data_IF_898316425302
#
_entry.id   IF_898316425302
#
_cell.length_a   1.000
_cell.length_b   1.000
_cell.length_c   1.000
_cell.angle_alpha   90.00
_cell.angle_beta   90.00
_cell.angle_gamma   90.00
#
_symmetry.space_group_name_H-M   'P 1'
#
loop_
_entity.id
_entity.type
_entity.pdbx_description
1 polymer ?
#
# COMPACT_ATOMS: atom_id res chain seq x y z
N UNK A 1 -44.93 15.03 -45.06
CA UNK A 1 -43.97 14.50 -43.89
C UNK A 1 -42.74 14.00 -44.60
N UNK A 2 -41.44 15.05 -43.76
CA UNK A 2 -40.29 14.52 -43.53
C UNK A 2 -39.77 15.62 -42.83
N UNK A 3 -39.40 15.68 -41.57
CA UNK A 3 -38.66 16.31 -40.71
C UNK A 3 -37.20 15.80 -41.00
N UNK A 4 -36.26 16.46 -40.93
CA UNK A 4 -35.13 16.10 -41.09
C UNK A 4 -34.56 16.75 -39.64
N UNK A 5 -34.21 16.23 -38.34
CA UNK A 5 -34.03 16.52 -37.28
C UNK A 5 -32.02 17.02 -37.50
N UNK A 6 -31.49 18.43 -36.91
CA UNK A 6 -30.00 18.20 -36.99
C UNK A 6 -29.72 16.95 -36.44
N UNK A 7 -28.80 16.61 -36.60
CA UNK A 7 -27.83 15.58 -36.08
C UNK A 7 -26.55 16.43 -35.15
N UNK A 8 -26.50 16.66 -33.87
CA UNK A 8 -25.48 16.98 -33.10
C UNK A 8 -24.41 15.83 -32.95
N UNK A 9 -23.84 16.81 -33.24
CA UNK A 9 -21.96 15.86 -33.50
C UNK A 9 -22.12 15.08 -32.25
N UNK A 10 -22.27 14.32 -31.62
CA UNK A 10 -22.13 13.23 -30.31
C UNK A 10 -20.55 13.47 -30.63
N UNK A 11 -19.82 14.21 -29.74
CA UNK A 11 -18.33 14.28 -29.20
C UNK A 11 -17.74 13.25 -28.11
N UNK A 12 -17.94 11.90 -28.57
CA UNK A 12 -17.57 10.43 -28.49
C UNK A 12 -16.18 11.09 -27.43
N UNK A 13 -15.62 11.76 -26.47
CA UNK A 13 -14.35 11.49 -25.86
C UNK A 13 -14.41 10.24 -25.06
N UNK A 14 -13.69 9.24 -25.47
CA UNK A 14 -13.31 8.16 -24.73
C UNK A 14 -12.57 8.49 -23.60
N UNK A 15 -13.47 8.01 -22.30
CA UNK A 15 -13.07 7.92 -20.87
C UNK A 15 -12.48 6.82 -20.38
N UNK A 16 -11.21 6.57 -21.10
CA UNK A 16 -10.84 4.84 -21.21
C UNK A 16 -9.29 5.12 -21.06
N UNK A 17 -8.76 6.70 -20.84
CA UNK A 17 -7.06 6.74 -19.94
C UNK A 17 -7.34 6.87 -18.62
N UNK A 18 -7.40 6.17 -18.02
CA UNK A 18 -6.95 5.74 -16.59
C UNK A 18 -5.75 6.34 -16.53
N UNK A 19 -5.26 6.95 -15.36
CA UNK A 19 -4.39 7.39 -14.16
C UNK A 19 -2.72 6.98 -15.34
N UNK A 20 -1.46 7.74 -15.28
CA UNK A 20 -0.68 7.38 -16.07
C UNK A 20 0.13 6.05 -15.75
N UNK A 21 0.20 5.19 -16.04
CA UNK A 21 0.89 3.74 -15.79
C UNK A 21 -0.34 2.33 -15.40
N UNK A 22 -1.53 3.09 -15.86
CA UNK A 22 -2.17 2.08 -15.22
C UNK A 22 -3.22 1.64 -16.72
N UNK A 23 -2.86 -0.15 -16.66
CA UNK A 23 -3.17 -0.76 -18.24
C UNK A 23 -5.04 -0.91 -17.62
N UNK A 24 -5.46 -1.04 -19.14
CA UNK A 24 -6.83 -1.04 -19.10
C UNK A 24 -7.70 -1.83 -18.57
N UNK A 25 -7.08 -3.19 -18.06
CA UNK A 25 -7.65 -3.68 -16.91
C UNK A 25 -7.23 -3.55 -15.81
N UNK A 26 -6.71 -2.73 -14.70
CA UNK A 26 -6.41 -2.14 -13.71
C UNK A 26 -5.43 -2.34 -12.94
N UNK A 27 -4.23 -3.27 -13.83
CA UNK A 27 -3.43 -3.54 -13.61
C UNK A 27 -2.14 -2.40 -13.41
N UNK A 28 -1.13 -2.43 -12.42
CA UNK A 28 -0.67 -1.25 -12.29
C UNK A 28 1.13 -2.10 -12.30
N UNK A 29 2.07 -1.37 -13.61
CA UNK A 29 3.41 -1.33 -13.27
C UNK A 29 4.39 -1.09 -12.48
N UNK A 30 4.99 -1.93 -12.14
CA UNK A 30 5.76 -1.50 -11.49
C UNK A 30 7.05 -0.43 -11.49
N UNK A 31 7.46 0.51 -11.11
CA UNK A 31 8.78 1.30 -11.23
C UNK A 31 9.40 1.24 -10.47
N UNK A 32 9.27 0.00 -9.39
CA UNK A 32 10.22 0.26 -8.14
C UNK A 32 10.62 -1.66 -8.01
N UNK A 33 12.05 -1.92 -8.49
CA UNK A 33 12.41 -3.21 -8.65
C UNK A 33 13.83 -3.55 -7.50
N UNK A 34 14.30 -2.59 -6.51
CA UNK A 34 14.37 -3.02 -5.10
C UNK A 34 13.78 -4.31 -4.48
N UNK A 35 14.79 -5.29 -4.39
CA UNK A 35 13.93 -6.67 -3.06
C UNK A 35 15.12 -6.70 -1.83
N UNK A 36 14.35 -6.69 -1.13
CA UNK A 36 14.91 -7.47 0.47
C UNK A 36 15.06 -8.32 0.98
N UNK A 37 15.37 -9.30 1.38
CA UNK A 37 15.00 -10.56 0.74
C UNK A 37 15.43 -11.44 2.87
N UNK A 38 15.64 -10.62 3.39
CA UNK A 38 15.27 -10.25 5.17
C UNK A 38 14.75 -8.85 5.51
N UNK A 39 14.18 -8.97 6.96
CA UNK A 39 13.95 -7.78 7.93
C UNK A 39 15.54 -7.22 8.18
N UNK A 40 16.39 -7.76 8.52
CA UNK A 40 17.44 -7.40 9.34
C UNK A 40 18.25 -6.55 7.98
N UNK A 41 18.33 -6.53 6.93
CA UNK A 41 18.70 -5.98 5.76
C UNK A 41 18.04 -4.60 5.43
N UNK A 42 16.86 -4.39 6.09
CA UNK A 42 16.09 -3.29 5.62
C UNK A 42 16.15 -2.08 6.62
N UNK A 43 16.84 -1.91 7.86
CA UNK A 43 17.77 -1.48 8.39
C UNK A 43 16.88 -0.77 9.67
N UNK A 44 15.73 -1.95 9.93
CA UNK A 44 14.90 -1.34 11.41
C UNK A 44 15.23 -0.99 12.59
N UNK A 45 14.39 -0.43 13.87
CA UNK A 45 15.01 -0.37 14.95
C UNK A 45 15.18 -1.98 15.54
N UNK A 46 15.77 -1.84 16.17
CA UNK A 46 15.62 -3.28 17.17
C UNK A 46 14.25 -3.47 17.72
N UNK A 47 14.26 -2.93 18.45
CA UNK A 47 12.77 -2.92 18.70
C UNK A 47 11.65 -3.39 17.63
N UNK A 48 11.60 -2.92 16.75
CA UNK A 48 10.67 -3.31 15.81
C UNK A 48 10.88 -4.50 15.31
N UNK A 49 12.46 -5.11 14.78
CA UNK A 49 12.98 -6.10 14.39
C UNK A 49 12.38 -7.41 15.41
N UNK A 50 12.64 -6.78 16.70
CA UNK A 50 12.34 -8.14 18.21
C UNK A 50 10.64 -8.48 17.50
N UNK A 51 9.49 -7.31 17.51
CA UNK A 51 8.43 -7.38 17.50
C UNK A 51 8.20 -8.18 16.35
N UNK A 52 8.61 -7.86 15.37
CA UNK A 52 8.36 -8.52 14.14
C UNK A 52 8.58 -10.24 14.11
N UNK A 53 9.79 -10.98 14.70
CA UNK A 53 9.98 -12.08 14.97
C UNK A 53 9.05 -12.50 16.11
N UNK A 54 8.64 -11.72 17.12
CA UNK A 54 8.30 -12.46 18.36
C UNK A 54 6.07 -12.41 18.00
N UNK A 55 6.24 -11.74 16.63
CA UNK A 55 4.87 -11.90 15.86
C UNK A 55 4.92 -13.37 14.70
N UNK A 56 5.90 -14.18 15.19
CA UNK A 56 5.97 -14.85 14.00
C UNK A 56 6.14 -15.26 12.27
N UNK A 57 6.94 -13.60 12.04
CA UNK A 57 7.50 -13.54 11.18
C UNK A 57 8.96 -13.85 10.94
N UNK A 58 8.84 -14.64 9.97
CA UNK A 58 10.68 -15.20 9.59
C UNK A 58 11.17 -14.72 8.21
N UNK A 59 10.73 -14.64 7.20
CA UNK A 59 11.00 -13.77 6.27
C UNK A 59 10.09 -13.24 5.56
N UNK A 60 10.35 -11.95 4.85
CA UNK A 60 9.49 -10.98 4.56
C UNK A 60 8.54 -11.76 3.11
N UNK A 61 7.27 -11.44 2.96
CA UNK A 61 6.68 -11.85 2.17
C UNK A 61 6.86 -11.23 0.82
N UNK A 62 6.23 -11.57 -0.88
CA UNK A 62 6.75 -10.48 -1.96
C UNK A 62 6.43 -9.11 -1.63
N UNK A 63 5.24 -9.35 -1.02
CA UNK A 63 5.01 -7.45 -1.33
C UNK A 63 6.18 -6.88 0.06
N UNK A 64 6.02 -7.63 1.43
CA UNK A 64 6.85 -6.84 2.00
C UNK A 64 8.34 -6.16 1.73
N UNK A 65 8.93 -7.39 1.03
CA UNK A 65 10.04 -7.59 0.73
C UNK A 65 10.60 -5.82 -0.86
N UNK A 66 9.22 -5.75 -1.06
CA UNK A 66 9.34 -4.61 -2.07
C UNK A 66 8.84 -3.50 -1.89
N UNK A 67 7.96 -3.24 -1.14
CA UNK A 67 7.25 -2.21 -0.15
C UNK A 67 7.61 -1.84 0.99
N UNK A 68 8.41 -2.57 1.93
CA UNK A 68 8.76 -2.19 3.21
C UNK A 68 9.38 -0.78 3.27
N UNK A 69 10.45 -0.52 2.55
CA UNK A 69 11.60 -0.26 2.15
C UNK A 69 11.33 1.54 1.13
N UNK A 70 10.92 1.75 0.29
CA UNK A 70 10.31 2.99 -0.46
C UNK A 70 9.30 3.44 0.99
N UNK A 71 8.51 2.57 1.33
CA UNK A 71 7.65 3.47 2.72
C UNK A 71 8.11 3.70 3.83
N UNK A 72 9.47 3.36 3.97
CA UNK A 72 10.08 4.07 4.91
C UNK A 72 11.45 5.53 4.77
N UNK A 73 11.27 5.45 3.23
CA UNK A 73 12.52 6.24 2.49
C UNK A 73 11.43 7.42 2.51
N UNK A 74 10.08 7.32 2.54
CA UNK A 74 9.40 8.56 2.80
C UNK A 74 8.16 8.47 0.98
N UNK A 75 8.31 7.82 -0.04
CA UNK A 75 7.98 7.61 -0.84
C UNK A 75 6.56 7.47 -1.14
N UNK A 76 5.61 8.01 -1.31
CA UNK A 76 4.59 7.59 -1.94
C UNK A 76 4.36 6.12 -2.64
N UNK A 77 3.69 4.92 -1.89
CA UNK A 77 3.67 3.69 -3.02
C UNK A 77 2.18 2.97 -3.11
N UNK A 78 1.93 3.00 -4.36
CA UNK A 78 1.19 2.20 -4.20
C UNK A 78 1.10 0.55 -4.58
N UNK A 79 0.59 -0.33 -3.71
CA UNK A 79 0.86 -1.40 -3.87
C UNK A 79 -0.51 -2.33 -4.13
N UNK A 80 -0.11 -3.33 -5.16
CA UNK A 80 -1.52 -3.68 -5.84
C UNK A 80 -0.89 -5.07 -5.10
N UNK A 81 -1.86 -5.87 -4.79
CA UNK A 81 -1.41 -7.26 -3.70
C UNK A 81 -2.68 -8.27 -3.36
N UNK A 82 -2.76 -9.61 -3.37
CA UNK A 82 -4.03 -10.34 -3.20
C UNK A 82 -4.07 -10.57 -1.72
N UNK A 83 -5.48 -10.62 -0.92
CA UNK A 83 -5.68 -10.98 0.13
C UNK A 83 -4.75 -12.16 0.84
N UNK A 84 -4.21 -11.92 2.42
CA UNK A 84 -3.46 -12.63 2.30
C UNK A 84 -2.11 -12.70 2.57
N UNK A 85 -1.76 -11.44 1.48
CA UNK A 85 -0.17 -11.38 1.25
C UNK A 85 0.74 -10.73 1.98
N UNK A 86 0.28 -10.73 3.26
CA UNK A 86 1.19 -9.58 4.28
C UNK A 86 0.72 -8.35 4.17
N UNK A 87 0.00 -7.26 3.37
CA UNK A 87 -0.32 -5.96 2.98
C UNK A 87 -0.80 -5.03 4.58
N UNK A 88 -1.46 -5.74 5.71
CA UNK A 88 -1.47 -5.27 6.89
C UNK A 88 -0.11 -4.97 7.19
N UNK A 89 0.56 -5.76 7.64
CA UNK A 89 1.95 -5.98 8.11
C UNK A 89 2.93 -5.16 7.81
N UNK A 90 2.78 -4.83 6.05
CA UNK A 90 3.95 -4.37 5.19
C UNK A 90 3.87 -2.59 5.50
N UNK A 91 2.82 -2.16 5.89
CA UNK A 91 2.67 -0.80 6.09
C UNK A 91 2.27 -1.10 7.88
N UNK A 92 2.46 -1.45 8.57
CA UNK A 92 2.44 -1.10 10.05
C UNK A 92 3.71 -1.25 10.46
N UNK A 93 4.50 -2.15 9.72
CA UNK A 93 6.20 -1.95 9.88
C UNK A 93 6.98 -0.71 9.46
N UNK A 94 5.78 -0.08 8.58
CA UNK A 94 6.58 1.15 7.53
C UNK A 94 6.24 2.54 8.35
N UNK A 95 5.08 2.34 9.22
CA UNK A 95 4.44 2.84 10.11
C UNK A 95 5.41 3.27 11.37
N UNK A 96 5.74 2.14 12.26
CA UNK A 96 6.16 2.06 13.29
C UNK A 96 7.59 2.19 13.36
N UNK A 97 7.96 1.93 12.17
CA UNK A 97 9.82 2.43 11.73
C UNK A 97 9.58 4.02 11.86
N UNK A 98 8.81 4.99 11.56
CA UNK A 98 8.80 6.09 11.09
C UNK A 98 8.18 6.83 12.46
N UNK A 99 7.21 6.03 13.66
CA UNK A 99 7.15 6.46 14.84
C UNK A 99 7.85 7.51 15.62
N UNK A 100 7.94 8.80 15.81
CA UNK A 100 8.91 9.59 16.74
C UNK A 100 8.26 9.10 18.38
N UNK A 101 8.39 8.52 19.40
CA UNK A 101 8.33 7.82 20.27
C UNK A 101 7.86 8.80 21.24
N UNK A 102 8.61 10.15 21.63
CA UNK A 102 8.38 11.21 22.49
C UNK A 102 7.10 11.93 22.09
N UNK A 103 7.04 11.92 20.64
CA UNK A 103 6.16 12.81 20.52
C UNK A 103 4.62 12.21 20.96
N UNK A 104 3.93 12.76 21.90
CA UNK A 104 3.03 11.96 22.49
C UNK A 104 1.21 12.75 21.04
N UNK A 105 1.77 12.75 20.01
CA UNK A 105 0.24 13.35 18.95
C UNK A 105 0.56 11.90 18.29
N UNK A 106 -0.55 12.12 17.17
CA UNK A 106 -1.65 11.40 16.33
C UNK A 106 -0.27 11.72 15.12
N UNK A 107 0.67 10.42 14.27
CA UNK A 107 1.79 10.83 13.16
C UNK A 107 1.14 9.92 11.99
N UNK A 108 0.34 9.21 12.39
CA UNK A 108 0.06 8.10 11.60
C UNK A 108 -1.92 7.99 11.12
N UNK A 109 -2.46 7.96 9.85
CA UNK A 109 -3.81 8.03 9.87
C UNK A 109 -3.92 6.65 8.91
N UNK A 110 -4.57 5.46 9.07
CA UNK A 110 -4.98 4.16 8.10
C UNK A 110 -6.53 4.10 7.98
N UNK A 111 -6.69 4.38 6.94
CA UNK A 111 -8.16 4.26 6.29
C UNK A 111 -8.32 2.64 6.12
N UNK A 112 -9.50 2.13 6.83
CA UNK A 112 -10.12 0.57 6.30
C UNK A 112 -11.75 1.26 5.63
N UNK A 113 -12.17 0.58 4.86
CA UNK A 113 -13.65 0.22 3.53
C UNK A 113 -14.45 -0.45 4.81
N UNK A 114 -13.67 -1.15 6.07
CA UNK A 114 -14.93 -1.50 7.55
C UNK A 114 -14.60 -1.48 8.84
N UNK A 115 -15.43 -1.65 9.72
CA UNK A 115 -14.89 -1.31 11.00
C UNK A 115 -14.06 -2.55 11.39
N UNK A 116 -14.60 -3.54 11.08
CA UNK A 116 -13.86 -5.45 11.63
C UNK A 116 -12.75 -5.39 10.53
N UNK A 117 -12.27 -4.61 9.77
CA UNK A 117 -11.21 -4.46 9.24
C UNK A 117 -10.26 -3.34 9.70
N UNK A 118 -10.72 -2.07 9.98
CA UNK A 118 -9.78 -1.34 11.16
C UNK A 118 -9.21 -1.79 12.38
N UNK A 119 -10.38 -2.81 12.99
CA UNK A 119 -10.05 -3.77 14.29
C UNK A 119 -9.12 -4.57 14.20
N UNK A 120 -9.10 -5.36 12.78
CA UNK A 120 -8.06 -6.36 12.59
C UNK A 120 -6.38 -5.52 12.03
N UNK A 121 -6.22 -4.70 11.54
CA UNK A 121 -5.42 -3.69 11.17
C UNK A 121 -4.91 -3.51 12.43
N UNK A 122 -5.72 -2.62 13.41
CA UNK A 122 -5.03 -2.82 15.34
C UNK A 122 -4.72 -3.62 16.15
N UNK A 123 -5.27 -4.83 15.88
CA UNK A 123 -4.47 -6.25 16.29
C UNK A 123 -3.11 -6.04 15.92
N UNK A 124 -2.64 -6.06 14.94
CA UNK A 124 -1.30 -6.14 14.06
C UNK A 124 -0.68 -5.29 14.73
N UNK A 125 -0.80 -4.15 14.91
CA UNK A 125 0.30 -2.74 14.90
C UNK A 125 0.41 -2.73 16.06
N UNK A 126 -0.64 -3.49 17.15
CA UNK A 126 -0.56 -3.81 18.62
C UNK A 126 0.17 -5.22 19.37
N UNK A 127 0.62 -6.09 18.42
CA UNK A 127 0.93 -7.01 18.97
C UNK A 127 2.62 -7.17 19.29
#
# INVERSE_FOLDING_TARGET
ERSAAMSASHDSRSRESGPEGMEPDGVIESNWHEVVDSFDEMNLSEALLRGIYAYGFEKPSAIQQRAILPCIKGYDVIAQAQSGTGKTATFAISILQQVELELKATQALVLAPTRELAQQIQKVVMA
#
